data_IF_397422527991
#
_entry.id   IF_397422527991
#
_cell.length_a   1.000
_cell.length_b   1.000
_cell.length_c   1.000
_cell.angle_alpha   90.00
_cell.angle_beta   90.00
_cell.angle_gamma   90.00
#
_symmetry.space_group_name_H-M   'P 1'
#
loop_
_entity.id
_entity.type
_entity.pdbx_description
1 polymer ?
#
# COMPACT_ATOMS: atom_id res chain seq x y z
N UNK A 1 -3.02 -29.63 16.75
CA UNK A 1 -1.93 -29.08 16.00
C UNK A 1 -1.96 -29.05 14.69
N UNK A 2 -2.17 -29.96 14.35
CA UNK A 2 -2.17 -30.30 12.68
C UNK A 2 -3.14 -29.25 12.05
N UNK A 3 -4.21 -28.81 12.44
CA UNK A 3 -5.29 -27.94 12.14
C UNK A 3 -4.21 -26.74 12.13
N UNK A 4 -4.16 -25.97 13.45
CA UNK A 4 -3.57 -24.75 13.57
C UNK A 4 -2.49 -24.60 12.17
N UNK A 5 -1.28 -25.43 12.32
CA UNK A 5 -0.17 -25.54 10.95
C UNK A 5 -0.80 -25.20 9.36
N UNK A 6 -1.77 -25.62 9.35
CA UNK A 6 -2.83 -25.89 8.29
C UNK A 6 -3.15 -24.77 7.93
N UNK A 7 -4.45 -24.01 9.28
CA UNK A 7 -4.87 -22.87 8.60
C UNK A 7 -3.73 -21.60 8.51
N UNK A 8 -2.21 -21.52 9.39
CA UNK A 8 -1.01 -20.78 9.23
C UNK A 8 -0.73 -20.88 7.35
N UNK A 9 -0.15 -22.20 7.18
CA UNK A 9 -0.23 -22.49 5.56
C UNK A 9 -0.98 -21.39 4.81
N UNK A 10 -2.36 -21.79 5.01
CA UNK A 10 -3.50 -21.28 3.97
C UNK A 10 -4.08 -19.78 4.43
N UNK A 11 -3.50 -18.77 5.56
CA UNK A 11 -2.93 -17.89 5.42
C UNK A 11 -1.90 -17.46 4.81
N UNK A 12 -1.04 -17.76 4.98
CA UNK A 12 -0.07 -17.64 4.45
C UNK A 12 -0.28 -17.41 2.64
N UNK A 13 -1.03 -17.98 2.47
CA UNK A 13 -1.23 -18.36 0.80
C UNK A 13 -1.69 -17.37 0.17
N UNK A 14 -3.01 -17.07 1.31
CA UNK A 14 -3.65 -16.31 0.99
C UNK A 14 -3.33 -14.80 1.53
N UNK A 15 -2.39 -14.72 2.10
CA UNK A 15 -1.16 -13.29 1.99
C UNK A 15 -0.41 -13.25 0.75
N UNK A 16 0.04 -14.10 0.21
CA UNK A 16 0.48 -13.88 -0.95
C UNK A 16 -0.12 -13.48 -2.19
N UNK A 17 -1.55 -14.11 -2.27
CA UNK A 17 -2.27 -13.79 -3.14
C UNK A 17 -2.81 -11.94 -3.12
N UNK A 18 -2.85 -11.94 -1.98
CA UNK A 18 -3.36 -10.50 -1.53
C UNK A 18 -1.48 -9.44 -2.05
N UNK A 19 -0.86 -9.92 -1.67
CA UNK A 19 0.66 -9.36 -2.42
C UNK A 19 0.59 -9.35 -4.02
N UNK A 20 0.05 -10.33 -4.68
CA UNK A 20 -0.12 -10.27 -6.14
C UNK A 20 -1.40 -9.27 -6.28
N UNK A 21 -2.18 -9.69 -5.96
CA UNK A 21 -3.53 -8.35 -5.81
C UNK A 21 -2.97 -6.82 -5.72
N UNK A 22 -1.95 -6.51 -4.57
CA UNK A 22 -1.20 -5.15 -4.27
C UNK A 22 -0.57 -5.02 -5.52
N UNK A 23 0.38 -5.97 -6.19
CA UNK A 23 1.22 -5.21 -7.63
C UNK A 23 0.29 -5.15 -8.57
N UNK A 24 -0.75 -5.85 -8.90
CA UNK A 24 -1.54 -5.59 -9.77
C UNK A 24 -2.84 -4.12 -9.47
N UNK A 25 -2.91 -3.72 -8.50
CA UNK A 25 -3.03 -2.26 -8.07
C UNK A 25 -1.70 -1.41 -8.51
N UNK A 26 -0.73 -1.69 -7.90
CA UNK A 26 0.40 -0.29 -8.05
C UNK A 26 0.84 -0.19 -9.68
N UNK A 27 0.22 -1.58 -10.40
CA UNK A 27 0.46 -1.80 -12.13
C UNK A 27 -0.70 -0.44 -12.55
N UNK A 28 -1.97 -0.57 -12.33
CA UNK A 28 -3.23 0.01 -12.72
C UNK A 28 -2.56 1.60 -11.95
N UNK A 29 -2.12 2.23 -11.23
CA UNK A 29 -2.02 3.24 -10.44
C UNK A 29 -0.95 3.71 -11.32
N UNK A 30 0.35 2.85 -11.86
CA UNK A 30 1.52 3.65 -12.65
C UNK A 30 1.07 3.84 -14.58
N UNK A 31 -0.18 3.09 -14.88
CA UNK A 31 -0.65 3.11 -16.11
C UNK A 31 -1.51 4.20 -16.41
N UNK A 32 -2.26 4.93 -15.08
CA UNK A 32 -2.84 5.61 -14.75
C UNK A 32 -1.97 7.30 -14.92
N UNK A 33 -1.09 7.05 -13.97
CA UNK A 33 0.23 7.92 -13.98
C UNK A 33 0.55 8.50 -15.24
N UNK A 34 1.22 7.35 -15.93
CA UNK A 34 1.88 7.37 -17.48
C UNK A 34 0.67 8.23 -18.70
N UNK A 35 -0.43 7.77 -18.47
CA UNK A 35 -1.51 8.64 -18.65
C UNK A 35 -1.89 10.08 -18.64
N UNK A 36 -1.78 10.02 -17.32
CA UNK A 36 -1.68 11.31 -16.91
C UNK A 36 -0.35 12.31 -17.67
N UNK A 37 0.90 11.53 -17.95
CA UNK A 37 1.97 12.33 -17.97
C UNK A 37 1.66 12.50 -19.76
N UNK A 38 1.25 11.79 -20.64
CA UNK A 38 0.93 11.89 -21.80
C UNK A 38 0.03 12.69 -22.17
N UNK A 39 -1.60 13.25 -20.87
CA UNK A 39 -2.12 14.21 -21.45
C UNK A 39 -1.95 15.50 -21.43
N UNK A 40 -0.96 15.39 -20.22
CA UNK A 40 -0.19 16.87 -20.03
C UNK A 40 0.75 17.17 -20.88
N UNK A 41 1.43 16.10 -21.42
CA UNK A 41 2.26 16.79 -23.20
C UNK A 41 1.41 17.02 -23.97
N UNK A 42 0.17 16.30 -24.32
CA UNK A 42 -0.85 17.03 -25.41
C UNK A 42 -1.82 18.16 -25.46
N UNK A 43 -1.94 18.16 -23.85
CA UNK A 43 -2.22 19.82 -23.69
C UNK A 43 -1.68 21.03 -23.65
N UNK A 44 -0.15 20.68 -23.85
CA UNK A 44 0.58 21.52 -23.68
C UNK A 44 1.38 21.83 -25.24
N UNK A 45 1.02 20.86 -25.90
CA UNK A 45 1.58 21.08 -27.51
C UNK A 45 -0.10 21.31 -28.58
N UNK A 46 -1.28 20.98 -27.74
CA UNK A 46 -2.06 21.68 -28.44
C UNK A 46 -2.57 22.66 -28.28
N UNK A 47 -2.39 23.44 -26.94
CA UNK A 47 -1.75 24.80 -26.68
C UNK A 47 -1.22 25.68 -27.65
N UNK A 48 0.17 25.23 -28.09
CA UNK A 48 1.28 25.75 -29.02
C UNK A 48 0.40 25.84 -30.14
N UNK A 49 -0.35 25.14 -30.31
CA UNK A 49 -0.86 25.49 -32.02
C UNK A 49 -2.09 26.01 -31.81
N UNK A 50 -3.05 26.54 -30.79
CA UNK A 50 -3.70 27.45 -30.30
C UNK A 50 -3.60 28.76 -30.86
N UNK A 51 -1.75 29.14 -29.68
CA UNK A 51 -1.29 30.24 -30.14
C UNK A 51 -0.84 30.32 -31.94
N UNK A 52 -0.80 29.98 -32.57
CA UNK A 52 0.12 29.58 -33.35
C UNK A 52 -0.96 29.89 -34.55
N UNK A 53 -2.50 29.52 -34.42
CA UNK A 53 -4.03 29.71 -35.10
C UNK A 53 -4.11 31.51 -34.77
N UNK A 54 -4.33 31.78 -33.56
CA UNK A 54 -4.38 32.94 -33.21
C UNK A 54 -3.28 34.16 -33.93
N UNK A 55 -2.33 33.69 -34.06
CA UNK A 55 -1.24 34.60 -34.92
C UNK A 55 -1.52 34.96 -35.98
N UNK A 56 -1.79 33.75 -36.88
CA UNK A 56 -2.74 33.74 -38.24
C UNK A 56 -3.95 33.90 -38.65
N UNK A 57 -4.76 34.51 -37.12
CA UNK A 57 -6.18 35.28 -37.24
C UNK A 57 -7.23 34.23 -37.61
N UNK A 58 -6.57 32.78 -37.58
CA UNK A 58 -7.48 31.62 -37.82
C UNK A 58 -8.63 31.48 -36.40
N UNK A 59 -9.37 32.06 -36.29
CA UNK A 59 -9.70 31.94 -35.04
C UNK A 59 -10.89 30.29 -34.95
N UNK A 60 -11.22 30.03 -35.95
CA UNK A 60 -12.22 28.37 -36.14
C UNK A 60 -11.36 27.65 -35.90
N UNK A 61 -10.17 27.72 -36.42
CA UNK A 61 -8.96 26.66 -35.92
C UNK A 61 -8.64 26.65 -34.51
N UNK A 62 -8.35 28.17 -34.45
CA UNK A 62 -8.41 27.82 -32.88
C UNK A 62 -9.06 27.49 -31.74
N UNK A 63 -10.55 27.66 -32.13
CA UNK A 63 -11.61 27.01 -31.52
C UNK A 63 -11.95 25.69 -31.47
N UNK A 64 -11.93 24.85 -32.41
CA UNK A 64 -11.57 23.87 -32.45
C UNK A 64 -10.30 23.38 -32.04
N UNK A 65 -9.28 23.45 -31.87
CA UNK A 65 -7.99 23.33 -31.13
C UNK A 65 -8.24 23.51 -29.80
N UNK A 66 -9.37 24.68 -29.39
CA UNK A 66 -9.46 24.90 -28.17
C UNK A 66 -10.22 23.75 -27.41
N UNK A 67 -11.89 22.96 -28.28
CA UNK A 67 -12.46 22.06 -27.59
C UNK A 67 -11.37 20.27 -27.73
N UNK A 68 -10.69 20.23 -28.33
CA UNK A 68 -10.04 19.30 -28.39
C UNK A 68 -8.80 19.44 -27.02
N UNK A 69 -8.54 20.37 -26.55
CA UNK A 69 -7.84 20.67 -25.31
C UNK A 69 -8.92 20.37 -24.00
N UNK A 70 -9.62 20.76 -24.25
CA UNK A 70 -11.08 20.53 -23.35
C UNK A 70 -11.42 19.26 -22.79
N UNK A 71 -11.39 18.68 -23.83
CA UNK A 71 -11.47 17.05 -24.12
C UNK A 71 -10.52 16.28 -23.48
N UNK A 72 -9.16 16.51 -23.31
CA UNK A 72 -7.61 16.08 -22.83
C UNK A 72 -8.21 16.50 -21.41
N UNK A 73 -8.21 18.30 -20.82
CA UNK A 73 -8.39 18.18 -19.65
C UNK A 73 -9.52 17.57 -18.91
N UNK A 74 -10.74 16.97 -19.55
CA UNK A 74 -11.30 16.29 -18.87
C UNK A 74 -10.82 14.89 -18.34
N UNK A 75 -10.50 14.37 -19.73
CA UNK A 75 -9.98 13.15 -19.47
C UNK A 75 -8.76 12.95 -18.27
N UNK A 76 -7.55 14.04 -18.47
CA UNK A 76 -6.71 14.17 -17.45
C UNK A 76 -7.41 14.33 -16.10
N UNK A 77 -8.56 14.77 -15.73
CA UNK A 77 -9.26 15.10 -14.62
C UNK A 77 -9.69 13.78 -13.97
N UNK A 78 -10.29 13.02 -15.19
CA UNK A 78 -10.68 11.59 -14.68
C UNK A 78 -9.60 10.72 -14.38
N UNK A 79 -7.87 10.28 -15.28
CA UNK A 79 -7.25 9.69 -14.97
C UNK A 79 -6.22 9.88 -13.40
N UNK A 80 -6.20 11.47 -13.22
CA UNK A 80 -5.84 11.87 -11.76
C UNK A 80 -6.71 11.10 -11.06
N UNK A 81 -7.44 11.45 -11.18
CA UNK A 81 -8.70 10.80 -9.86
C UNK A 81 -8.67 9.37 -9.99
N UNK A 82 -8.61 8.47 -11.15
CA UNK A 82 -8.15 6.76 -11.71
C UNK A 82 -6.88 6.91 -10.40
N UNK A 83 -5.72 7.87 -10.58
CA UNK A 83 -4.29 7.75 -10.15
C UNK A 83 -4.61 7.42 -8.73
N UNK A 84 -5.34 8.60 -8.40
CA UNK A 84 -5.49 8.87 -6.73
C UNK A 84 -6.01 7.28 -6.11
N UNK A 85 -7.40 7.38 -6.91
CA UNK A 85 -7.81 5.94 -6.23
C UNK A 85 -7.13 4.68 -6.07
N UNK A 86 -6.15 4.52 -6.99
CA UNK A 86 -5.42 3.18 -7.08
C UNK A 86 -4.33 3.41 -5.72
N UNK A 87 -3.59 4.79 -5.81
CA UNK A 87 -2.67 4.85 -4.46
C UNK A 87 -3.22 4.54 -3.08
N UNK A 88 -4.40 4.78 -2.97
CA UNK A 88 -5.31 5.09 -1.83
C UNK A 88 -5.72 3.23 -1.70
N UNK A 89 -6.30 2.86 -2.54
CA UNK A 89 -6.40 1.55 -2.40
C UNK A 89 -5.12 0.39 -2.10
N UNK A 90 -4.05 1.02 -2.80
CA UNK A 90 -2.52 0.16 -2.86
C UNK A 90 -2.06 0.72 -0.93
N UNK A 91 -2.19 1.62 -0.59
CA UNK A 91 -1.57 2.25 0.33
C UNK A 91 -2.74 1.57 1.66
N UNK A 92 -4.18 1.14 1.33
CA UNK A 92 -4.70 0.63 2.62
C UNK A 92 -4.26 -1.02 2.37
N UNK A 93 -4.02 -1.62 1.16
CA UNK A 93 -4.22 -2.72 1.28
C UNK A 93 -2.75 -3.42 1.56
N UNK A 94 -1.64 -2.36 1.43
CA UNK A 94 -0.42 -2.64 1.97
C UNK A 94 -0.43 -2.77 3.47
N UNK A 95 -1.13 -1.71 4.51
CA UNK A 95 -1.49 -1.60 5.81
C UNK A 95 -1.79 -3.20 6.14
N UNK A 96 -2.87 -3.09 5.32
CA UNK A 96 -3.44 -4.75 5.74
C UNK A 96 -2.56 -5.77 5.74
N UNK A 97 -1.69 -6.12 4.80
CA UNK A 97 -1.16 -6.74 4.08
C UNK A 97 0.19 -6.95 4.94
N UNK A 98 0.54 -5.81 5.91
CA UNK A 98 1.75 -5.40 6.73
C UNK A 98 0.67 -6.37 7.79
N UNK A 99 -0.30 -5.88 8.59
CA UNK A 99 -1.13 -6.07 9.94
C UNK A 99 -1.16 -7.91 9.91
N UNK A 100 -1.23 -8.55 8.15
CA UNK A 100 -1.61 -9.81 8.54
C UNK A 100 -0.30 -10.50 8.30
N UNK A 101 0.72 -10.31 8.43
CA UNK A 101 2.44 -10.72 8.69
C UNK A 101 2.64 -11.10 9.66
N UNK A 102 2.50 -9.55 10.38
CA UNK A 102 2.35 -9.74 12.18
C UNK A 102 2.00 -10.42 12.51
N UNK A 103 0.16 -10.73 12.22
CA UNK A 103 -0.56 -11.80 12.81
C UNK A 103 -0.29 -12.99 12.77
N UNK A 104 0.35 -13.34 11.17
CA UNK A 104 0.83 -14.92 11.25
C UNK A 104 1.90 -15.22 11.52
N UNK A 105 2.95 -14.25 12.12
CA UNK A 105 4.19 -14.23 12.48
C UNK A 105 4.24 -14.86 13.91
N UNK A 106 3.18 -14.14 14.31
CA UNK A 106 2.99 -13.72 15.82
C UNK A 106 1.76 -15.47 16.19
N UNK A 107 1.21 -15.67 15.54
CA UNK A 107 0.82 -17.14 15.46
C UNK A 107 1.70 -18.33 15.08
N UNK A 108 2.69 -18.70 14.24
CA UNK A 108 3.91 -19.43 14.14
C UNK A 108 4.56 -19.51 15.88
N UNK A 109 4.72 -17.76 16.13
CA UNK A 109 5.48 -18.55 17.48
C UNK A 109 4.93 -18.72 18.98
N UNK A 110 3.53 -18.56 18.73
CA UNK A 110 2.53 -19.35 19.53
C UNK A 110 2.87 -20.87 19.30
N UNK A 111 2.25 -21.21 18.32
CA UNK A 111 2.74 -22.95 17.53
C UNK A 111 4.05 -23.07 18.26
N UNK A 112 5.27 -22.48 17.56
CA UNK A 112 5.90 -23.12 18.46
C UNK A 112 6.43 -23.29 19.92
N UNK A 113 5.91 -22.38 20.71
CA UNK A 113 5.85 -22.61 22.07
C UNK A 113 4.75 -23.40 22.64
N UNK A 114 3.62 -24.12 21.93
CA UNK A 114 2.78 -24.66 22.24
C UNK A 114 3.56 -26.41 21.88
N UNK A 115 3.82 -25.96 21.04
CA UNK A 115 4.98 -27.43 20.62
C UNK A 115 5.66 -27.85 21.75
N UNK A 116 6.65 -26.85 21.69
CA UNK A 116 7.78 -26.47 23.41
C UNK A 116 6.59 -27.15 24.52
N UNK A 117 5.94 -26.90 24.89
CA UNK A 117 5.32 -26.82 26.10
C UNK A 117 4.59 -28.31 25.84
N UNK A 118 4.17 -28.82 25.07
CA UNK A 118 3.76 -30.50 24.77
C UNK A 118 4.69 -31.30 25.01
N UNK A 119 5.94 -30.96 24.05
CA UNK A 119 7.21 -31.80 24.52
C UNK A 119 7.33 -31.75 25.46
N UNK A 120 7.66 -30.86 26.67
CA UNK A 120 8.20 -30.67 27.78
C UNK A 120 6.97 -31.89 28.76
N UNK A 121 5.68 -31.49 28.41
CA UNK A 121 5.00 -32.26 29.12
C UNK A 121 4.55 -33.83 29.03
N UNK A 122 5.08 -33.96 27.88
CA UNK A 122 5.42 -35.49 27.61
C UNK A 122 6.86 -36.21 28.07
N UNK A 123 7.94 -35.66 27.95
CA UNK A 123 8.78 -36.10 29.00
C UNK A 123 8.79 -35.93 29.94
N UNK A 124 7.94 -35.04 30.95
CA UNK A 124 7.36 -35.08 32.20
C UNK A 124 6.53 -36.41 32.64
N UNK A 125 5.82 -36.42 31.65
CA UNK A 125 4.59 -37.96 31.95
C UNK A 125 5.50 -39.26 31.35
N UNK A 126 6.50 -38.78 31.00
CA UNK A 126 7.70 -40.49 30.65
C UNK A 126 8.16 -40.24 31.85
N UNK A 127 9.19 -39.53 32.50
CA UNK A 127 10.07 -39.60 34.05
C UNK A 127 8.97 -39.69 34.87
N UNK A 128 7.99 -39.39 34.88
CA UNK A 128 6.91 -40.06 36.03
C UNK A 128 6.13 -41.31 36.07
N UNK A 129 6.38 -41.82 34.71
CA UNK A 129 6.01 -43.17 34.83
C UNK A 129 7.42 -44.25 34.95
N UNK A 130 8.46 -43.74 34.44
CA UNK A 130 9.87 -44.52 35.11
C UNK A 130 10.21 -44.07 35.98
N UNK A 131 10.66 -44.66 37.33
CA UNK A 131 10.94 -44.08 38.57
C UNK A 131 12.40 -44.00 38.74
N UNK A 132 13.11 -44.20 37.16
CA UNK A 132 14.65 -44.02 37.40
C UNK A 132 15.02 -43.13 36.30
N UNK A 133 15.78 -42.47 36.71
CA UNK A 133 16.81 -41.10 35.90
C UNK A 133 16.88 -41.06 34.99
N UNK A 134 16.15 -40.12 34.84
CA UNK A 134 16.91 -39.03 32.96
C UNK A 134 16.65 -37.27 33.88
N UNK A 135 17.09 -36.81 34.57
CA UNK A 135 17.13 -35.20 35.16
C UNK A 135 17.74 -34.50 34.31
N UNK A 136 18.13 -35.25 32.95
CA UNK A 136 19.55 -34.53 32.13
C UNK A 136 18.31 -33.78 31.11
N UNK A 137 17.37 -34.87 29.89
CA UNK A 137 16.62 -34.21 29.07
C UNK A 137 15.68 -33.15 29.45
N UNK A 138 15.16 -33.54 31.24
CA UNK A 138 14.04 -32.51 31.19
C UNK A 138 14.30 -31.53 31.48
N UNK A 139 15.70 -30.78 32.22
CA UNK A 139 16.29 -29.97 31.96
C UNK A 139 16.81 -28.99 30.97
N UNK A 140 17.24 -29.44 29.96
CA UNK A 140 17.64 -29.16 28.61
C UNK A 140 16.30 -28.80 27.61
N UNK A 141 14.90 -29.52 27.80
CA UNK A 141 13.63 -28.81 27.49
C UNK A 141 12.91 -27.77 28.18
N UNK A 142 13.04 -27.68 29.60
CA UNK A 142 13.36 -26.37 30.55
C UNK A 142 13.98 -25.31 30.33
N UNK A 143 15.45 -25.06 29.79
CA UNK A 143 16.11 -24.15 29.20
C UNK A 143 15.63 -23.84 27.91
N UNK A 144 15.10 -24.55 27.42
CA UNK A 144 14.82 -24.39 25.71
C UNK A 144 13.48 -23.48 25.64
N UNK A 145 12.41 -23.87 26.51
CA UNK A 145 11.27 -23.15 26.81
C UNK A 145 11.89 -21.98 27.36
N UNK A 146 12.55 -21.49 28.02
CA UNK A 146 12.86 -20.22 28.98
C UNK A 146 13.42 -19.30 28.06
N UNK A 147 14.23 -20.25 26.81
CA UNK A 147 15.27 -19.30 25.52
C UNK A 147 14.06 -18.72 24.72
N UNK A 148 12.51 -19.89 24.53
CA UNK A 148 11.52 -19.34 23.59
C UNK A 148 11.04 -18.45 24.14
N UNK A 149 10.59 -18.32 25.44
CA UNK A 149 10.02 -17.46 26.33
C UNK A 149 10.66 -15.86 26.18
N UNK A 150 12.05 -15.97 26.34
CA UNK A 150 13.07 -14.74 26.21
C UNK A 150 12.60 -13.60 24.50
N UNK A 151 13.09 -14.86 23.95
CA UNK A 151 13.02 -14.76 22.29
C UNK A 151 11.64 -13.64 22.43
N UNK A 152 10.60 -14.52 22.26
CA UNK A 152 9.21 -14.21 22.38
C UNK A 152 9.21 -12.40 22.94
N UNK A 153 9.35 -12.95 24.17
CA UNK A 153 9.50 -11.01 25.29
C UNK A 153 9.91 -10.09 24.03
N UNK A 154 11.23 -10.23 23.58
CA UNK A 154 12.24 -9.44 22.73
C UNK A 154 11.26 -9.21 21.62
N UNK A 155 10.91 -10.21 20.58
CA UNK A 155 10.33 -9.97 19.40
C UNK A 155 8.80 -9.21 19.73
N UNK A 156 8.04 -9.51 20.80
CA UNK A 156 7.10 -8.35 21.26
C UNK A 156 7.30 -7.02 21.03
N UNK A 157 8.48 -6.86 21.87
CA UNK A 157 9.13 -5.28 22.30
C UNK A 157 9.28 -4.87 21.07
N UNK A 158 9.90 -5.46 20.06
CA UNK A 158 10.65 -5.04 19.01
C UNK A 158 9.15 -4.18 17.98
N UNK A 159 7.94 -5.75 18.35
CA UNK A 159 6.75 -5.59 17.07
C UNK A 159 6.30 -4.13 18.11
N UNK A 160 6.12 -4.00 19.40
CA UNK A 160 5.44 -2.79 19.64
C UNK A 160 6.35 -1.43 19.13
N UNK A 161 7.86 -1.26 19.04
CA UNK A 161 8.52 -0.83 18.76
C UNK A 161 8.39 -0.52 17.53
N UNK A 162 8.44 -1.07 16.12
CA UNK A 162 7.79 -0.86 15.41
C UNK A 162 6.70 -0.11 15.12
N UNK A 163 5.65 -0.67 15.73
CA UNK A 163 4.41 -0.61 15.60
C UNK A 163 4.18 1.30 16.21
N UNK A 164 4.86 1.62 17.11
CA UNK A 164 5.27 3.16 17.53
C UNK A 164 5.84 4.32 16.76
N UNK A 165 6.99 3.67 16.00
CA UNK A 165 7.42 4.12 14.90
C UNK A 165 6.73 4.77 13.54
N UNK A 166 6.16 3.44 13.15
CA UNK A 166 5.17 3.61 11.90
C UNK A 166 3.75 4.36 12.62
N UNK A 167 3.46 4.77 13.64
CA UNK A 167 2.54 5.88 13.62
C UNK A 167 3.46 7.34 13.92
N UNK A 168 4.63 7.28 14.03
CA UNK A 168 5.54 8.09 14.28
C UNK A 168 5.12 9.29 12.93
N UNK A 169 5.77 7.96 11.97
CA UNK A 169 6.26 8.49 10.47
C UNK A 169 4.78 8.16 9.83
N UNK A 170 3.58 8.26 10.03
CA UNK A 170 2.37 8.43 9.27
C UNK A 170 1.74 10.01 9.63
N UNK A 171 2.40 10.92 10.07
CA UNK A 171 2.06 12.19 9.64
C UNK A 171 1.19 12.61 8.70
N UNK A 172 0.12 13.03 8.73
CA UNK A 172 -0.74 13.16 7.54
C UNK A 172 -0.04 14.51 6.48
N UNK A 173 0.27 13.81 5.30
CA UNK A 173 0.92 14.64 4.36
C UNK A 173 -0.29 16.05 4.30
N UNK A 174 0.84 16.80 4.09
CA UNK A 174 0.56 18.49 3.18
C UNK A 174 -0.94 18.08 2.58
N UNK A 175 -0.42 17.62 1.68
CA UNK A 175 -1.50 17.01 0.21
C UNK A 175 -3.19 16.71 0.82
N UNK A 176 -3.20 15.84 2.02
CA UNK A 176 -4.66 15.48 2.45
C UNK A 176 -5.35 16.95 3.17
N UNK A 177 -3.85 17.65 3.37
CA UNK A 177 -4.73 19.64 4.15
C UNK A 177 -5.54 20.28 2.59
N UNK A 178 -5.00 19.80 1.69
CA UNK A 178 -5.32 20.87 0.46
C UNK A 178 -5.93 20.01 0.13
N UNK A 179 -6.63 18.89 0.00
CA UNK A 179 -7.47 18.06 -0.37
C UNK A 179 -9.21 18.52 0.21
N UNK A 180 -8.62 18.63 1.60
CA UNK A 180 -10.20 19.17 2.47
C UNK A 180 -10.52 20.92 2.14
N UNK A 181 -9.71 21.68 1.35
CA UNK A 181 -9.92 22.59 1.21
C UNK A 181 -10.85 23.13 -0.17
N UNK A 182 -11.06 22.06 -0.84
CA UNK A 182 -12.35 21.85 -1.97
C UNK A 182 -11.95 22.99 -3.16
N UNK A 183 -10.77 22.73 -3.34
CA UNK A 183 -10.14 23.47 -4.91
C UNK A 183 -9.74 22.44 -6.32
N UNK A 184 -11.09 22.31 -6.49
CA UNK A 184 -11.40 21.31 -8.20
C UNK A 184 -12.48 21.83 -8.51
N UNK A 185 -12.03 22.40 -9.93
CA UNK A 185 -13.44 22.72 -10.58
C UNK A 185 -13.25 22.63 -11.97
N UNK A 186 -14.22 21.94 -12.88
CA UNK A 186 -14.14 21.37 -14.04
C UNK A 186 -13.98 22.68 -15.22
N UNK A 187 -12.94 22.46 -16.09
CA UNK A 187 -12.74 23.46 -17.15
C UNK A 187 -13.32 23.21 -18.50
N UNK A 188 -13.82 24.67 -19.12
CA UNK A 188 -14.63 24.59 -20.20
C UNK A 188 -13.86 25.14 -21.36
N UNK A 189 -14.10 24.83 -22.65
CA UNK A 189 -13.24 25.48 -23.66
C UNK A 189 -12.79 26.79 -23.57
N UNK A 190 -13.82 27.49 -23.40
CA UNK A 190 -13.95 29.19 -23.23
C UNK A 190 -12.66 29.77 -22.22
N UNK A 191 -12.88 28.95 -20.90
CA UNK A 191 -12.09 28.93 -19.78
C UNK A 191 -10.32 28.48 -20.72
N UNK A 192 -10.61 27.98 -21.03
CA UNK A 192 -8.80 27.47 -21.86
C UNK A 192 -8.76 28.23 -23.11
N UNK A 193 -9.86 29.13 -23.82
CA UNK A 193 -9.18 30.30 -24.87
C UNK A 193 -9.23 31.64 -24.28
N UNK A 194 -9.44 31.71 -23.14
CA UNK A 194 -8.95 32.76 -22.03
C UNK A 194 -8.09 32.99 -21.64
N UNK A 195 -7.83 31.90 -21.14
CA UNK A 195 -6.31 31.17 -20.44
C UNK A 195 -4.92 31.73 -21.26
N UNK A 196 -5.43 31.14 -22.13
CA UNK A 196 -4.58 31.35 -23.47
C UNK A 196 -4.12 32.35 -24.01
N UNK A 197 -5.58 32.99 -24.33
CA UNK A 197 -5.05 34.54 -24.93
C UNK A 197 -4.57 35.45 -23.67
N UNK A 198 -4.82 35.04 -22.83
CA UNK A 198 -4.55 36.14 -21.41
C UNK A 198 -2.55 35.80 -21.53
N UNK A 199 -2.17 34.86 -21.98
CA UNK A 199 -0.73 34.35 -21.56
C UNK A 199 0.27 34.59 -23.29
N UNK A 200 -1.17 35.17 -23.95
CA UNK A 200 -0.36 35.60 -25.57
C UNK A 200 -0.11 37.02 -25.70
N UNK A 201 -0.70 37.67 -24.77
CA UNK A 201 -0.90 39.67 -24.47
C UNK A 201 0.44 39.79 -23.66
N UNK A 202 1.10 39.03 -22.76
CA UNK A 202 2.08 38.99 -22.28
C UNK A 202 3.73 38.88 -23.10
#
# INVERSE_FOLDING_TARGET
>A
MRILDQEIRDASEELNKSRDGLASIIAQQKLAEENVNTLKADIKKNEGFILTALEKKDNELAEEVAIRVANYENKLESETDAAKRFKAQADTLRESINTAEMQIKQLKQQTETVKATEAVQRAQKVVAQRHNGSNSKLRTALDSLDRIKENQKLTDAKMSAAQEMAQESGGTSLDQKLEKAGITGATKAQDVLDRIKAKAKK
#
